data_IF_747562685551
#
_entry.id   IF_747562685551
#
_cell.length_a   1.000
_cell.length_b   1.000
_cell.length_c   1.000
_cell.angle_alpha   90.00
_cell.angle_beta   90.00
_cell.angle_gamma   90.00
#
_symmetry.space_group_name_H-M   'P 1'
#
loop_
_entity.id
_entity.type
_entity.pdbx_description
1 polymer ?
#
# COMPACT_ATOMS: atom_id res chain seq x y z
N UNK A 1 4.07 10.45 15.88
CA UNK A 1 2.85 9.99 16.67
C UNK A 1 1.70 10.01 15.79
N UNK A 2 1.30 11.34 15.23
CA UNK A 2 0.01 11.42 14.39
C UNK A 2 -0.20 10.80 13.31
N UNK A 3 0.55 10.26 12.33
CA UNK A 3 0.79 9.30 11.37
C UNK A 3 0.64 7.97 11.75
N UNK A 4 1.11 7.78 12.53
CA UNK A 4 1.45 5.97 13.30
C UNK A 4 -0.25 6.17 14.02
N UNK A 5 -0.74 6.78 14.95
CA UNK A 5 -1.62 6.76 15.31
C UNK A 5 -2.79 7.82 15.50
N UNK A 6 -3.30 8.23 14.19
CA UNK A 6 -4.18 9.21 13.13
C UNK A 6 -5.18 9.80 14.73
N UNK A 7 -5.33 10.89 14.96
CA UNK A 7 -6.20 11.55 16.07
C UNK A 7 -5.01 11.68 17.11
N UNK A 8 -4.33 10.87 17.65
CA UNK A 8 -3.33 11.08 19.11
C UNK A 8 -2.77 12.18 19.56
N UNK A 9 -2.32 12.94 18.61
CA UNK A 9 -1.85 14.67 18.80
C UNK A 9 -3.04 15.54 18.76
N UNK A 10 -3.06 16.00 20.10
CA UNK A 10 -3.55 17.82 20.09
C UNK A 10 -2.64 18.73 19.47
N UNK A 11 -3.23 19.40 18.42
CA UNK A 11 -2.21 20.55 17.95
C UNK A 11 -2.59 21.30 18.64
N UNK A 12 -3.43 21.74 19.05
CA UNK A 12 -3.41 22.98 20.06
C UNK A 12 -2.52 23.12 20.93
N UNK A 13 -1.79 22.40 22.02
CA UNK A 13 -1.29 22.50 22.40
C UNK A 13 0.50 22.35 22.24
N UNK A 14 0.48 21.70 20.95
CA UNK A 14 1.70 21.77 20.49
C UNK A 14 2.46 23.40 20.19
N UNK A 15 3.23 23.77 20.14
CA UNK A 15 4.56 24.58 20.04
C UNK A 15 4.95 24.16 18.56
N UNK A 16 4.59 25.50 17.66
CA UNK A 16 5.19 25.42 16.44
C UNK A 16 6.78 25.78 16.32
N UNK A 17 7.83 25.12 15.62
CA UNK A 17 8.94 25.75 15.18
C UNK A 17 9.09 26.68 14.35
N UNK A 18 10.22 27.63 14.75
CA UNK A 18 11.13 28.24 15.33
C UNK A 18 10.44 28.87 16.79
N UNK A 19 10.80 27.75 18.11
CA UNK A 19 11.05 27.39 19.59
C UNK A 19 11.78 28.35 19.90
N UNK A 20 12.00 29.67 20.25
CA UNK A 20 13.16 30.17 21.11
C UNK A 20 12.75 30.06 22.84
N UNK A 21 11.87 29.92 23.82
CA UNK A 21 11.37 29.18 24.77
C UNK A 21 11.81 27.99 24.92
N UNK A 22 12.85 27.80 25.94
CA UNK A 22 12.86 26.38 26.22
C UNK A 22 12.35 25.40 26.63
N UNK A 23 11.36 25.90 27.93
CA UNK A 23 9.94 25.07 28.43
C UNK A 23 8.87 24.18 27.24
N UNK A 24 8.68 25.51 25.99
CA UNK A 24 7.76 25.28 25.22
C UNK A 24 7.96 24.06 24.12
N UNK A 25 9.86 23.44 24.49
CA UNK A 25 10.41 22.40 23.67
C UNK A 25 10.06 21.36 24.81
N UNK A 26 9.80 21.44 26.45
CA UNK A 26 9.96 20.71 26.87
C UNK A 26 8.17 20.59 26.88
N UNK A 27 7.30 20.72 26.76
CA UNK A 27 5.41 20.94 26.63
C UNK A 27 5.49 19.75 25.84
N UNK A 28 6.11 19.93 24.19
CA UNK A 28 5.69 19.72 23.37
C UNK A 28 6.72 17.93 23.59
N UNK A 29 7.71 18.18 24.11
CA UNK A 29 8.21 16.31 24.76
C UNK A 29 7.10 15.48 25.59
N UNK A 30 6.95 16.15 26.48
CA UNK A 30 5.85 15.94 27.40
C UNK A 30 4.40 15.34 26.62
N UNK A 31 4.40 16.19 26.01
CA UNK A 31 2.85 15.85 25.26
C UNK A 31 3.03 14.35 24.06
N UNK A 32 4.37 14.28 23.72
CA UNK A 32 4.62 13.02 23.01
C UNK A 32 5.15 12.03 24.03
N UNK A 33 5.59 12.16 25.65
CA UNK A 33 5.76 11.29 25.86
C UNK A 33 4.41 10.39 26.61
N UNK A 34 3.22 11.61 26.96
CA UNK A 34 1.80 11.74 27.24
C UNK A 34 1.29 10.16 26.53
N UNK A 35 1.41 10.96 25.16
CA UNK A 35 0.79 9.99 24.20
C UNK A 35 1.06 8.25 23.81
N UNK A 36 2.45 8.41 24.08
CA UNK A 36 3.10 6.80 24.11
C UNK A 36 2.49 5.99 25.17
N UNK A 37 2.31 6.77 26.39
CA UNK A 37 2.35 6.06 27.49
C UNK A 37 0.80 5.59 27.17
N UNK A 38 -0.52 6.27 26.50
CA UNK A 38 -1.60 5.93 26.77
C UNK A 38 -1.59 4.75 25.29
N UNK A 39 -0.99 4.84 24.35
CA UNK A 39 -0.55 3.76 23.37
C UNK A 39 0.27 2.66 24.29
N UNK A 40 0.68 2.67 25.43
CA UNK A 40 1.06 1.62 25.98
C UNK A 40 2.70 1.28 25.88
N UNK A 41 3.45 2.35 25.53
CA UNK A 41 4.67 2.18 25.55
C UNK A 41 5.53 2.10 26.94
N UNK A 42 6.25 1.57 27.00
CA UNK A 42 7.24 1.36 28.54
C UNK A 42 8.23 2.56 28.12
N UNK A 43 7.50 3.40 29.49
CA UNK A 43 8.11 4.59 29.07
C UNK A 43 8.32 5.09 30.74
N UNK A 44 9.20 4.23 31.19
CA UNK A 44 9.82 4.22 32.71
C UNK A 44 10.72 5.10 32.87
N UNK A 45 10.79 6.46 34.18
CA UNK A 45 11.70 7.29 33.88
C UNK A 45 12.29 8.22 33.24
N UNK A 46 11.47 8.49 32.10
CA UNK A 46 11.69 9.15 31.15
C UNK A 46 10.91 10.11 30.80
N UNK A 47 11.44 11.81 31.04
CA UNK A 47 10.39 12.67 31.18
C UNK A 47 11.07 13.49 29.85
N UNK A 48 10.03 14.72 29.78
CA UNK A 48 9.96 15.48 28.01
C UNK A 48 11.99 16.24 28.11
N UNK A 49 12.21 16.71 29.15
CA UNK A 49 13.29 17.42 29.13
C UNK A 49 14.72 16.36 28.66
N UNK A 50 14.84 15.12 29.27
CA UNK A 50 15.64 14.00 28.81
C UNK A 50 15.55 13.95 26.95
N UNK A 51 14.26 14.39 26.10
CA UNK A 51 14.60 14.34 24.81
C UNK A 51 14.76 15.61 24.34
N UNK A 52 14.85 17.25 25.12
CA UNK A 52 15.22 18.37 24.89
C UNK A 52 16.42 18.01 25.11
N UNK A 53 17.07 17.70 25.99
CA UNK A 53 19.20 17.39 25.83
C UNK A 53 19.04 16.42 25.07
N UNK A 54 18.71 15.35 24.15
CA UNK A 54 19.21 15.13 23.24
C UNK A 54 19.49 13.72 23.95
N UNK A 55 19.51 13.12 24.31
CA UNK A 55 19.39 11.80 25.47
C UNK A 55 19.06 10.51 24.35
N UNK A 56 20.41 10.06 23.27
CA UNK A 56 20.25 9.30 22.45
C UNK A 56 19.75 7.77 22.79
N UNK A 57 20.21 7.46 23.98
CA UNK A 57 19.57 6.05 24.26
C UNK A 57 18.05 6.01 24.33
N UNK A 58 17.46 6.84 25.23
CA UNK A 58 15.85 7.09 25.29
C UNK A 58 14.95 7.58 24.09
N UNK A 59 15.44 8.04 23.44
CA UNK A 59 15.03 8.66 22.06
C UNK A 59 15.54 7.39 21.04
N UNK A 60 16.43 6.64 21.21
CA UNK A 60 16.14 5.68 19.82
C UNK A 60 14.94 4.41 21.08
N UNK A 61 15.40 4.49 21.88
CA UNK A 61 14.14 3.25 22.65
C UNK A 61 12.86 3.98 22.33
N UNK A 62 12.47 5.20 22.39
CA UNK A 62 11.00 5.62 22.10
C UNK A 62 10.85 5.09 20.56
N UNK A 63 11.84 5.54 19.78
CA UNK A 63 12.19 5.36 18.30
C UNK A 63 11.09 4.03 18.00
N UNK A 64 12.01 3.05 18.49
CA UNK A 64 11.72 1.93 18.24
C UNK A 64 10.81 0.95 19.01
N UNK A 65 9.70 1.35 19.40
CA UNK A 65 8.75 1.50 20.33
C UNK A 65 7.49 2.14 19.45
N UNK A 66 8.05 2.86 18.54
CA UNK A 66 6.88 3.74 17.48
C UNK A 66 7.22 2.47 16.21
N UNK A 67 8.07 2.13 16.16
CA UNK A 67 8.41 1.07 14.70
C UNK A 67 7.55 0.15 15.22
N UNK A 68 7.76 -0.51 16.35
CA UNK A 68 6.87 -1.55 16.80
C UNK A 68 6.03 -1.85 17.01
N UNK A 69 5.11 -0.49 17.14
CA UNK A 69 3.76 -0.28 17.38
C UNK A 69 2.93 -0.13 16.02
N UNK A 70 3.61 0.79 14.93
CA UNK A 70 3.80 1.15 13.74
C UNK A 70 3.15 -0.39 12.86
N UNK A 71 4.05 -1.44 13.01
CA UNK A 71 4.60 -2.96 12.50
C UNK A 71 2.85 -3.36 13.02
N UNK A 72 2.46 -3.36 14.32
CA UNK A 72 1.51 -4.33 15.08
C UNK A 72 0.39 -3.40 14.71
N UNK A 73 0.18 -2.52 14.56
CA UNK A 73 -0.72 -1.58 13.64
C UNK A 73 -1.60 -1.98 12.38
N UNK A 74 -0.27 -2.15 11.74
CA UNK A 74 -0.63 -2.51 10.32
C UNK A 74 -1.04 -3.70 10.45
N UNK A 75 -0.41 -4.65 10.75
CA UNK A 75 -1.14 -6.18 10.58
C UNK A 75 -2.57 -6.32 11.67
N UNK A 76 -2.57 -5.92 12.64
CA UNK A 76 -3.88 -5.37 13.13
C UNK A 76 -4.94 -4.83 12.18
N UNK A 77 -4.65 -3.94 11.42
CA UNK A 77 -5.77 -3.09 10.50
C UNK A 77 -6.32 -3.74 9.47
N UNK A 78 -5.04 -5.16 8.65
CA UNK A 78 -5.42 -5.79 7.85
C UNK A 78 -5.90 -6.69 8.40
N UNK A 79 -6.30 -7.54 9.76
CA UNK A 79 -7.46 -8.51 10.22
C UNK A 79 -8.86 -7.86 10.22
N UNK A 80 -8.46 -6.42 10.64
CA UNK A 80 -10.17 -6.30 10.60
C UNK A 80 -10.66 -5.67 9.36
N UNK A 81 -10.14 -5.64 8.06
CA UNK A 81 -10.39 -5.47 6.68
C UNK A 81 -10.79 -6.98 6.34
N UNK A 82 -10.65 -8.00 6.39
CA UNK A 82 -10.57 -9.20 6.32
C UNK A 82 -12.71 -10.09 6.95
N UNK A 83 -13.53 -8.89 7.48
CA UNK A 83 -14.04 -9.16 8.32
C UNK A 83 -14.31 -10.23 9.00
N UNK A 84 -13.14 -10.25 10.28
CA UNK A 84 -12.78 -10.98 11.49
C UNK A 84 -11.55 -12.05 10.51
N UNK A 85 -11.83 -12.88 9.61
CA UNK A 85 -10.91 -13.48 9.41
C UNK A 85 -9.69 -13.49 9.66
N UNK A 86 -8.71 -14.02 10.51
CA UNK A 86 -7.32 -13.39 11.03
C UNK A 86 -6.36 -13.53 9.98
N UNK A 87 -6.12 -12.67 8.99
CA UNK A 87 -4.53 -12.62 8.34
C UNK A 87 -3.59 -13.18 9.07
N UNK A 88 -2.81 -14.22 8.60
CA UNK A 88 -1.92 -14.62 9.03
C UNK A 88 -0.84 -14.54 7.74
N UNK A 89 0.66 -14.12 8.66
CA UNK A 89 1.81 -14.29 7.44
C UNK A 89 1.34 -14.81 6.22
N UNK A 90 1.26 -16.11 5.97
CA UNK A 90 0.40 -16.91 5.16
C UNK A 90 -0.45 -16.57 3.91
N UNK A 91 -0.84 -15.63 4.78
CA UNK A 91 -2.42 -15.14 3.93
C UNK A 91 -1.59 -13.87 3.06
N UNK A 92 -0.77 -13.13 3.53
CA UNK A 92 -0.09 -12.16 3.17
C UNK A 92 1.05 -12.27 1.79
N UNK A 93 1.32 -13.68 1.99
CA UNK A 93 2.18 -13.89 1.44
C UNK A 93 1.62 -14.79 0.04
N UNK A 94 0.38 -15.43 0.35
CA UNK A 94 -0.18 -15.96 -1.11
C UNK A 94 -0.68 -14.91 -1.51
N UNK A 95 -1.50 -13.62 -0.81
CA UNK A 95 -1.66 -12.41 -1.83
C UNK A 95 -0.72 -12.11 -2.60
N UNK A 96 0.54 -11.69 -1.98
CA UNK A 96 1.15 -11.66 -3.18
C UNK A 96 1.70 -11.85 -3.92
N UNK A 97 1.66 -13.48 -4.33
CA UNK A 97 1.94 -14.02 -5.41
C UNK A 97 0.71 -14.04 -5.88
N UNK A 98 -0.69 -14.45 -5.39
CA UNK A 98 -1.59 -13.82 -6.72
C UNK A 98 -1.69 -12.68 -7.33
N UNK A 99 -1.71 -11.87 -6.53
CA UNK A 99 -1.60 -10.40 -7.47
C UNK A 99 -0.92 -10.38 -8.54
N UNK A 100 0.55 -10.67 -8.19
CA UNK A 100 2.10 -10.83 -8.96
C UNK A 100 1.21 -11.67 -9.83
N UNK A 101 0.99 -12.93 -10.17
CA UNK A 101 0.35 -13.84 -11.27
C UNK A 101 -0.64 -13.09 -11.70
N UNK A 102 -1.90 -12.99 -10.92
CA UNK A 102 -2.97 -12.04 -11.83
C UNK A 102 -2.23 -10.85 -13.10
N UNK A 103 -0.96 -10.30 -12.92
CA UNK A 103 -0.05 -9.30 -13.53
C UNK A 103 0.25 -10.20 -14.74
N UNK A 104 0.06 -11.16 -14.65
CA UNK A 104 1.20 -11.83 -16.28
C UNK A 104 2.44 -11.99 -15.61
N UNK A 105 3.10 -12.01 -14.77
CA UNK A 105 4.44 -11.63 -13.97
C UNK A 105 4.49 -13.29 -13.51
N UNK A 106 5.73 -14.13 -13.80
CA UNK A 106 5.77 -15.22 -13.29
C UNK A 106 7.17 -15.07 -11.59
N UNK A 107 6.89 -13.96 -11.42
CA UNK A 107 8.25 -14.15 -10.04
C UNK A 107 7.05 -14.67 -8.81
N UNK A 108 7.47 -15.20 -7.96
CA UNK A 108 6.81 -15.27 -6.87
C UNK A 108 7.90 -15.73 -5.83
N UNK A 109 7.38 -15.68 -4.40
CA UNK A 109 8.04 -15.93 -3.54
C UNK A 109 7.55 -17.22 -2.56
N UNK A 110 8.86 -17.93 -2.20
CA UNK A 110 8.27 -19.40 -1.35
C UNK A 110 8.08 -18.95 0.08
N UNK A 111 8.85 -17.65 0.97
CA UNK A 111 8.69 -17.51 1.91
C UNK A 111 9.07 -16.05 1.98
N UNK A 112 8.93 -15.54 3.38
CA UNK A 112 9.79 -14.18 3.27
C UNK A 112 11.24 -13.95 3.42
N UNK A 113 11.62 -15.13 3.51
CA UNK A 113 13.14 -15.23 3.61
C UNK A 113 14.14 -15.85 2.28
N UNK A 114 12.99 -16.19 1.51
CA UNK A 114 13.82 -16.36 0.02
C UNK A 114 14.79 -15.11 -0.41
N UNK A 115 15.85 -16.19 -0.52
CA UNK A 115 16.58 -15.28 -1.27
C UNK A 115 16.54 -14.14 -2.38
N UNK A 116 16.38 -15.00 -3.63
CA UNK A 116 15.59 -14.41 -4.89
C UNK A 116 14.97 -12.82 -4.45
N UNK A 117 14.21 -12.47 -3.32
CA UNK A 117 13.76 -11.15 -2.88
C UNK A 117 15.12 -9.75 -3.06
N UNK A 118 16.57 -10.93 -2.81
CA UNK A 118 17.60 -10.07 -2.94
C UNK A 118 17.91 -9.05 -4.05
N UNK A 119 17.28 -9.35 -5.43
CA UNK A 119 17.16 -8.63 -6.66
C UNK A 119 16.37 -7.99 -6.73
N UNK A 120 15.13 -7.51 -5.86
CA UNK A 120 14.03 -6.65 -6.00
C UNK A 120 12.92 -6.95 -6.83
N UNK A 121 12.78 -7.75 -7.90
CA UNK A 121 12.40 -8.00 -8.62
C UNK A 121 11.12 -8.35 -8.24
N UNK A 122 11.14 -9.54 -7.81
CA UNK A 122 9.82 -9.76 -7.08
C UNK A 122 8.95 -8.22 -6.65
N UNK A 123 8.76 -7.51 -5.71
CA UNK A 123 8.45 -5.93 -4.98
C UNK A 123 8.03 -5.44 -5.87
N UNK A 124 9.19 -4.57 -7.08
CA UNK A 124 8.65 -4.16 -8.27
C UNK A 124 7.78 -4.80 -8.69
N UNK A 125 7.64 -6.03 -9.16
CA UNK A 125 6.14 -6.70 -9.93
C UNK A 125 5.22 -6.59 -9.31
N UNK A 126 4.87 -6.59 -8.12
CA UNK A 126 3.94 -6.41 -6.89
C UNK A 126 4.05 -4.84 -7.00
N UNK A 127 4.60 -3.66 -6.97
CA UNK A 127 3.80 -2.47 -7.11
C UNK A 127 3.42 -2.01 -8.08
N UNK A 128 3.78 -2.78 -9.22
CA UNK A 128 3.62 -2.79 -10.59
C UNK A 128 2.18 -3.48 -10.99
N UNK A 129 1.73 -4.34 -10.01
CA UNK A 129 0.51 -5.30 -10.25
C UNK A 129 -0.30 -4.42 -9.23
N UNK A 130 -0.37 -3.47 -8.26
CA UNK A 130 -1.00 -2.83 -7.42
C UNK A 130 -1.16 -1.97 -8.07
N UNK A 131 -0.27 -0.79 -8.28
CA UNK A 131 -0.45 0.49 -9.02
C UNK A 131 0.20 0.80 -10.58
N UNK A 132 -0.21 -0.45 -11.57
CA UNK A 132 1.05 0.20 -12.58
C UNK A 132 1.87 1.65 -13.02
N UNK A 133 1.22 2.74 -12.84
CA UNK A 133 1.54 3.85 -13.57
C UNK A 133 2.82 4.21 -12.50
N UNK A 134 2.98 3.33 -11.18
CA UNK A 134 3.70 4.35 -10.15
C UNK A 134 5.47 3.60 -10.50
N UNK A 135 5.48 2.29 -11.12
CA UNK A 135 6.75 1.98 -11.59
C UNK A 135 7.00 2.41 -13.02
N UNK A 136 8.38 2.77 -12.69
CA UNK A 136 9.12 3.11 -14.29
C UNK A 136 9.73 1.87 -14.77
N UNK A 137 9.82 1.00 -15.47
CA UNK A 137 10.55 -0.09 -15.76
C UNK A 137 12.10 0.65 -16.24
N UNK A 138 12.06 1.48 -16.69
CA UNK A 138 13.54 1.94 -17.45
C UNK A 138 14.59 2.36 -16.41
N UNK A 139 14.37 2.27 -15.10
CA UNK A 139 14.28 2.12 -14.06
C UNK A 139 15.01 1.31 -13.32
N UNK A 140 14.67 -0.12 -13.20
CA UNK A 140 14.75 -1.23 -13.19
C UNK A 140 15.75 -2.35 -14.06
N UNK A 141 16.77 -2.58 -12.89
CA UNK A 141 17.96 -3.71 -13.33
C UNK A 141 17.55 -5.11 -13.03
N UNK A 142 18.49 -5.73 -13.22
CA UNK A 142 18.20 -7.69 -13.07
C UNK A 142 18.57 -7.56 -11.51
N UNK A 143 18.99 -6.77 -10.88
CA UNK A 143 19.53 -7.48 -9.61
C UNK A 143 20.37 -8.71 -9.65
N UNK A 144 21.25 -8.62 -10.72
CA UNK A 144 22.37 -9.89 -10.62
C UNK A 144 23.11 -9.54 -9.95
N UNK A 145 23.89 -8.21 -9.78
CA UNK A 145 25.05 -7.82 -9.09
C UNK A 145 24.96 -6.51 -7.70
N UNK A 146 25.50 -6.78 -6.78
CA UNK A 146 25.07 -5.98 -5.40
C UNK A 146 24.79 -4.27 -5.64
N UNK A 147 25.13 -4.34 -6.78
CA UNK A 147 24.84 -2.58 -7.39
C UNK A 147 23.80 -2.32 -7.71
N UNK A 148 23.32 -3.65 -8.70
CA UNK A 148 22.06 -3.43 -9.47
C UNK A 148 21.10 -3.65 -8.01
N UNK A 149 21.15 -4.78 -7.21
CA UNK A 149 20.23 -4.92 -6.08
C UNK A 149 20.14 -3.73 -5.21
N UNK A 150 20.73 -2.96 -5.14
CA UNK A 150 20.60 -1.80 -4.09
C UNK A 150 19.70 -0.71 -4.82
N UNK A 151 20.31 -0.35 -6.23
CA UNK A 151 19.61 0.35 -7.22
C UNK A 151 17.95 0.10 -7.44
N UNK A 152 17.96 -1.61 -7.24
CA UNK A 152 16.41 -1.79 -7.16
C UNK A 152 15.17 -1.54 -5.84
N UNK A 153 16.42 -1.83 -4.43
CA UNK A 153 16.01 -2.08 -3.61
C UNK A 153 15.51 -0.14 -3.63
N UNK A 154 16.65 0.46 -3.28
CA UNK A 154 16.38 2.00 -3.01
C UNK A 154 15.07 2.68 -3.98
N UNK A 155 14.74 1.87 -5.09
CA UNK A 155 13.95 2.21 -5.90
C UNK A 155 12.38 1.59 -5.22
N UNK A 156 12.46 0.50 -5.07
CA UNK A 156 11.13 -0.05 -4.06
C UNK A 156 10.67 0.76 -3.44
N UNK A 157 11.51 1.27 -2.12
CA UNK A 157 11.39 1.81 -0.76
C UNK A 157 11.12 3.22 -1.46
N UNK A 158 11.52 3.89 -2.44
CA UNK A 158 10.85 5.43 -3.01
C UNK A 158 9.39 5.17 -3.83
N UNK A 159 9.12 3.89 -4.53
CA UNK A 159 7.73 3.92 -5.32
C UNK A 159 6.73 3.37 -3.83
N UNK A 160 6.92 2.37 -2.87
CA UNK A 160 6.52 1.92 -1.73
C UNK A 160 5.64 3.57 -1.01
N UNK A 161 6.68 4.08 -0.57
CA UNK A 161 6.36 5.50 0.08
C UNK A 161 6.10 6.56 -0.47
N UNK A 162 6.16 6.30 -2.02
CA UNK A 162 5.12 7.76 -3.08
C UNK A 162 3.56 7.17 -2.65
N UNK A 163 3.42 5.88 -2.92
CA UNK A 163 1.81 5.47 -2.72
C UNK A 163 1.74 5.65 -0.91
N UNK A 164 1.94 5.91 -0.53
CA UNK A 164 1.79 6.10 0.94
C UNK A 164 2.33 4.53 1.95
N UNK A 165 2.93 3.84 1.49
CA UNK A 165 2.99 2.56 2.72
C UNK A 165 4.25 3.40 4.00
N UNK A 166 3.74 3.44 4.74
CA UNK A 166 4.28 3.80 5.94
C UNK A 166 5.47 2.64 6.40
N UNK A 167 6.47 2.67 5.80
CA UNK A 167 7.62 2.26 6.16
C UNK A 167 8.83 2.45 6.60
N UNK A 168 9.81 1.73 7.25
CA UNK A 168 10.70 2.20 7.93
C UNK A 168 12.53 1.20 7.52
N UNK A 169 12.19 0.27 6.45
CA UNK A 169 12.95 -0.66 5.80
C UNK A 169 14.10 0.01 5.07
N UNK A 170 15.20 0.12 5.06
CA UNK A 170 16.79 0.52 4.59
C UNK A 170 16.79 -0.54 3.24
N UNK A 171 17.34 -0.17 2.12
CA UNK A 171 17.85 -1.07 0.73
C UNK A 171 18.69 -1.85 1.46
N UNK A 172 19.38 -2.31 2.40
CA UNK A 172 19.95 -3.17 3.01
C UNK A 172 19.31 -4.58 3.68
N UNK A 173 17.81 -4.03 4.06
CA UNK A 173 17.05 -4.79 4.70
C UNK A 173 16.69 -5.69 3.51
N UNK A 174 16.55 -5.59 2.06
CA UNK A 174 15.48 -5.69 0.59
C UNK A 174 16.92 -7.20 0.21
N UNK A 175 17.88 -6.47 0.47
CA UNK A 175 19.30 -7.20 -0.24
C UNK A 175 19.82 -8.53 0.76
N UNK A 176 19.68 -8.35 2.57
CA UNK A 176 20.10 -9.26 2.46
C UNK A 176 18.88 -9.95 3.55
N UNK A 177 17.50 -9.62 1.98
CA UNK A 177 16.11 -10.56 3.07
C UNK A 177 15.98 -10.25 4.25
N UNK A 178 15.65 -9.89 4.69
CA UNK A 178 15.21 -9.75 6.69
C UNK A 178 14.24 -9.59 6.71
N UNK A 179 13.70 -11.23 7.29
CA UNK A 179 12.29 -11.57 6.70
C UNK A 179 11.15 -10.76 7.52
N UNK A 180 11.41 -9.74 8.51
CA UNK A 180 10.62 -9.33 9.39
C UNK A 180 10.14 -7.74 8.66
N UNK A 181 10.97 -7.05 7.63
CA UNK A 181 11.02 -5.77 6.86
C UNK A 181 9.85 -7.08 5.85
N UNK A 182 10.81 -7.58 4.93
CA UNK A 182 9.70 -8.15 4.05
C UNK A 182 8.72 -8.34 3.98
N UNK A 183 7.94 -9.23 5.22
CA UNK A 183 6.85 -8.99 5.77
C UNK A 183 6.26 -7.53 6.18
N UNK A 184 6.96 -6.84 6.59
CA UNK A 184 6.24 -5.25 6.58
C UNK A 184 5.82 -4.89 5.26
N UNK A 185 6.65 -4.76 4.28
CA UNK A 185 6.72 -3.72 3.16
C UNK A 185 5.50 -4.69 2.44
N UNK A 186 5.52 -6.08 2.28
CA UNK A 186 4.58 -6.48 1.33
C UNK A 186 2.99 -6.75 2.40
N UNK A 187 2.64 -6.52 3.38
CA UNK A 187 1.81 -5.85 4.30
C UNK A 187 1.39 -4.69 4.10
N UNK A 188 2.32 -3.87 4.07
CA UNK A 188 2.01 -1.99 4.07
C UNK A 188 1.38 -2.03 2.31
N UNK A 189 2.02 -2.73 1.24
CA UNK A 189 1.70 -2.97 0.16
C UNK A 189 -0.06 -3.24 0.19
N UNK A 190 -0.22 -4.44 0.77
CA UNK A 190 -1.33 -5.32 0.94
C UNK A 190 -2.86 -3.86 1.52
N UNK A 191 -1.84 -3.67 2.37
CA UNK A 191 -2.66 -2.62 3.55
C UNK A 191 -3.04 -1.21 2.34
N UNK A 192 -2.26 -0.66 1.62
CA UNK A 192 -2.58 0.06 0.56
C UNK A 192 -3.65 0.12 -0.38
N UNK A 193 -3.03 -1.19 -0.97
CA UNK A 193 -4.31 -1.70 -1.99
C UNK A 193 -5.70 -1.86 -0.93
N UNK A 194 -5.92 -2.73 -0.15
CA UNK A 194 -7.50 -2.69 0.08
C UNK A 194 -7.67 -1.68 0.79
N UNK A 195 -7.13 -0.56 1.08
CA UNK A 195 -7.52 0.74 1.82
C UNK A 195 -8.53 1.30 0.44
N UNK A 196 -8.55 1.25 -0.63
CA UNK A 196 -8.95 1.79 -1.66
C UNK A 196 -10.18 1.15 -1.98
N UNK A 197 -11.02 1.80 -2.02
CA UNK A 197 -12.60 2.11 -2.26
C UNK A 197 -12.71 0.93 -3.54
N UNK A 198 -13.21 -0.01 -3.79
CA UNK A 198 -13.59 -0.93 -5.44
C UNK A 198 -14.06 -0.10 -6.23
N UNK A 199 -13.49 0.79 -6.85
CA UNK A 199 -14.34 1.72 -7.79
C UNK A 199 -14.20 1.05 -9.20
N UNK A 200 -13.80 0.00 -9.55
CA UNK A 200 -13.23 -0.34 -10.84
C UNK A 200 -13.77 -2.02 -11.55
N UNK A 201 -14.88 -2.07 -10.73
CA UNK A 201 -15.14 -4.09 -11.09
C UNK A 201 -16.82 -3.66 -11.72
N UNK A 202 -16.93 -3.20 -12.78
CA UNK A 202 -17.82 -3.37 -13.30
C UNK A 202 -17.29 -2.61 -14.86
N UNK A 203 -16.35 -3.20 -15.85
CA UNK A 203 -17.40 -3.76 -16.76
C UNK A 203 -16.63 -5.29 -17.29
N UNK A 204 -16.37 -5.98 -17.05
CA UNK A 204 -16.18 -7.25 -18.00
C UNK A 204 -16.98 -8.58 -17.71
N UNK A 205 -18.05 -8.65 -18.48
CA UNK A 205 -18.86 -9.82 -18.60
C UNK A 205 -20.23 -9.35 -19.04
N UNK A 206 -20.26 -9.22 -20.45
CA UNK A 206 -21.50 -9.81 -21.06
C UNK A 206 -21.02 -9.34 -22.93
N UNK A 207 -20.45 -9.64 -23.33
CA UNK A 207 -20.63 -10.82 -24.60
C UNK A 207 -19.80 -11.73 -25.06
N UNK A 208 -20.56 -12.83 -24.69
CA UNK A 208 -20.77 -14.13 -25.74
C UNK A 208 -21.90 -15.13 -24.60
N UNK A 209 -22.94 -15.65 -25.11
CA UNK A 209 -23.06 -16.52 -26.39
C UNK A 209 -24.79 -16.31 -26.94
N UNK A 210 -24.83 -16.22 -28.33
CA UNK A 210 -26.15 -16.60 -28.80
C UNK A 210 -27.52 -17.39 -28.83
N UNK A 211 -28.12 -17.29 -28.88
CA UNK A 211 -29.34 -18.11 -29.67
C UNK A 211 -30.12 -18.07 -31.48
N UNK A 212 -29.67 -18.89 -31.86
CA UNK A 212 -30.39 -18.31 -33.59
C UNK A 212 -31.62 -19.28 -33.43
N UNK A 213 -32.83 -18.68 -33.51
CA UNK A 213 -34.09 -19.83 -33.89
C UNK A 213 -34.71 -18.65 -34.65
N UNK A 214 -35.00 -19.40 -36.00
CA UNK A 214 -35.48 -19.21 -37.37
C UNK A 214 -36.80 -19.50 -37.48
N UNK A 215 -38.18 -19.05 -37.81
CA UNK A 215 -39.09 -19.31 -38.00
C UNK A 215 -39.63 -18.01 -39.08
N UNK A 216 -39.66 -18.75 -40.44
CA UNK A 216 -40.12 -18.50 -41.69
C UNK A 216 -42.13 -18.24 -42.01
N UNK A 217 -42.05 -17.15 -42.49
CA UNK A 217 -43.64 -17.48 -43.55
C UNK A 217 -43.81 -16.17 -44.61
N UNK A 218 -43.23 -15.83 -45.87
CA UNK A 218 -43.94 -16.12 -46.68
C UNK A 218 -44.88 -14.63 -47.77
N UNK A 219 -44.16 -14.43 -48.74
CA UNK A 219 -44.47 -13.46 -49.85
C UNK A 219 -46.58 -13.02 -50.14
N UNK A 220 -46.37 -11.67 -49.80
CA UNK A 220 -46.77 -11.24 -51.28
C UNK A 220 -46.80 -10.03 -52.08
N UNK A 221 -46.83 -10.28 -53.44
CA UNK A 221 -46.41 -9.06 -54.56
C UNK A 221 -47.55 -8.64 -54.67
N UNK A 222 -48.26 -7.62 -54.68
CA UNK A 222 -48.51 -6.44 -55.96
C UNK A 222 -47.95 -4.69 -56.10
N UNK A 223 -47.95 -4.59 -57.28
CA UNK A 223 -48.00 -3.46 -57.52
C UNK A 223 -49.05 -2.68 -58.38
N UNK A 224 -49.24 -1.30 -58.88
CA UNK A 224 -49.90 -0.52 -59.36
C UNK A 224 -50.45 0.42 -57.89
N UNK A 225 -50.84 2.12 -58.43
CA UNK A 225 -50.55 2.31 -60.03
C UNK A 225 -50.86 4.29 -59.52
N UNK A 226 -50.57 4.40 -60.33
CA UNK A 226 -50.62 6.31 -60.44
C UNK A 226 -51.52 6.92 -60.37
N UNK A 227 -52.38 7.86 -60.01
CA UNK A 227 -53.05 8.91 -60.37
C UNK A 227 -52.95 10.29 -59.63
N UNK A 228 -53.18 11.28 -60.91
CA UNK A 228 -53.28 13.04 -60.60
C UNK A 228 -54.41 12.81 -59.70
N UNK A 229 -54.26 14.08 -58.55
CA UNK A 229 -55.26 14.82 -58.80
C UNK A 229 -54.99 16.53 -58.73
N UNK A 230 -55.04 17.24 -59.67
CA UNK A 230 -54.68 18.89 -59.05
C UNK A 230 -55.62 19.68 -58.46
N UNK A 231 -55.24 20.95 -58.10
CA UNK A 231 -56.10 21.99 -58.07
C UNK A 231 -55.81 22.96 -56.65
N UNK A 232 -55.40 24.30 -57.62
CA UNK A 232 -56.01 25.82 -57.25
C UNK A 232 -55.69 25.67 -55.41
N UNK A 233 -54.85 27.02 -55.15
CA UNK A 233 -54.73 27.69 -55.02
C UNK A 233 -53.66 28.89 -54.30
#
# INVERSE_FOLDING_TARGET
MDKVAPGSVNWKFANRPPIKLPFRKVENCNQVLKIGKEIKFSLVNIAGHDIVQGNKKLILAFLWQLMRYNILQLLKNLRFHSNGKEITDNDILLWANKKVKDSGRQSQMGSFKDRSLSSGIFFVNLLSAVEPRVVNWSLVTKGEKDEEKQMNASYIISVARKLGCSIFLLPEDIMEVNQKMMLTLTASIMYWHLKRPTSYSLDADNSSLCETSSISTSDDSASESSIDDSGTR
#
